data_IF_030358170736
#
_entry.id   IF_030358170736
#
_cell.length_a   1.000
_cell.length_b   1.000
_cell.length_c   1.000
_cell.angle_alpha   90.00
_cell.angle_beta   90.00
_cell.angle_gamma   90.00
#
_symmetry.space_group_name_H-M   'P 1'
#
loop_
_entity.id
_entity.type
_entity.pdbx_description
1 polymer ?
#
# COMPACT_ATOMS: atom_id res chain seq x y z
N UNK A 1 -21.68 15.32 44.39
CA UNK A 1 -21.30 14.83 45.82
C UNK A 1 -19.61 13.68 45.93
N UNK A 2 -19.04 13.75 46.68
CA UNK A 2 -17.94 13.24 46.50
C UNK A 2 -16.93 12.07 45.08
N UNK A 3 -15.91 12.53 45.15
CA UNK A 3 -14.56 12.70 44.89
C UNK A 3 -13.96 11.02 45.15
N UNK A 4 -13.20 10.39 44.35
CA UNK A 4 -12.46 9.12 44.34
C UNK A 4 -10.78 9.36 43.89
N UNK A 5 -9.79 9.98 44.78
CA UNK A 5 -8.17 9.97 44.11
C UNK A 5 -7.91 8.61 44.87
N UNK A 6 -7.10 7.79 44.34
CA UNK A 6 -6.18 6.85 44.85
C UNK A 6 -5.24 6.76 43.25
N UNK A 7 -4.01 6.46 44.11
CA UNK A 7 -2.90 6.91 45.06
C UNK A 7 -1.35 6.71 44.31
N UNK A 8 -0.57 7.33 44.35
CA UNK A 8 0.83 7.20 43.58
C UNK A 8 1.68 6.15 44.05
N UNK A 9 2.59 5.55 43.72
CA UNK A 9 3.24 4.72 43.64
C UNK A 9 4.49 5.17 43.44
N UNK A 10 5.43 5.64 43.94
CA UNK A 10 6.84 6.10 43.11
C UNK A 10 8.49 4.66 43.84
N UNK A 11 8.68 3.92 42.65
CA UNK A 11 9.67 3.67 43.19
C UNK A 11 11.05 4.00 42.89
N UNK A 12 11.59 4.99 43.96
CA UNK A 12 13.35 5.03 43.84
C UNK A 12 14.08 4.29 44.08
N UNK A 13 15.18 4.11 43.25
CA UNK A 13 16.33 3.35 43.39
C UNK A 13 17.28 3.55 41.81
N UNK A 14 18.11 3.70 41.96
CA UNK A 14 19.69 4.28 43.08
C UNK A 14 20.42 4.42 41.63
N UNK A 15 21.58 5.79 42.64
CA UNK A 15 22.69 6.48 41.81
C UNK A 15 23.73 5.07 42.12
N UNK A 16 24.70 5.12 41.06
CA UNK A 16 25.84 4.74 41.40
C UNK A 16 26.58 5.38 39.63
N UNK A 17 27.19 6.35 40.67
CA UNK A 17 28.59 7.01 39.73
C UNK A 17 29.75 5.95 39.84
N UNK A 18 30.44 6.05 38.26
CA UNK A 18 31.57 5.36 38.44
C UNK A 18 32.30 6.01 36.98
N UNK A 19 33.30 7.51 37.88
CA UNK A 19 34.22 7.71 37.24
C UNK A 19 35.34 7.48 36.92
N UNK A 20 36.09 6.44 35.77
CA UNK A 20 37.49 6.42 36.00
C UNK A 20 38.08 7.13 35.10
N UNK A 21 38.93 8.05 35.55
CA UNK A 21 39.63 8.68 34.51
C UNK A 21 40.83 8.01 34.66
N UNK A 22 41.21 7.60 33.26
CA UNK A 22 42.67 7.30 33.25
C UNK A 22 43.49 8.18 31.85
N UNK A 23 44.10 9.80 32.04
CA UNK A 23 45.01 10.09 31.32
C UNK A 23 46.18 9.27 31.02
N UNK A 24 45.98 9.51 29.57
CA UNK A 24 47.65 8.29 28.78
C UNK A 24 47.77 9.42 28.15
N UNK A 25 49.08 9.86 28.23
CA UNK A 25 49.46 10.68 26.69
C UNK A 25 50.91 9.38 26.82
N UNK A 26 51.06 9.19 24.85
CA UNK A 26 52.34 9.13 24.22
C UNK A 26 52.06 8.32 22.96
N UNK A 27 52.14 8.75 22.32
CA UNK A 27 52.59 7.98 20.58
C UNK A 27 51.87 8.69 19.33
N UNK A 28 52.85 9.53 18.97
CA UNK A 28 52.36 10.11 17.78
C UNK A 28 52.37 9.02 16.68
N UNK A 29 51.67 8.87 15.40
CA UNK A 29 52.03 8.41 13.90
C UNK A 29 50.41 8.63 13.43
N UNK A 30 50.70 9.17 12.37
CA UNK A 30 49.89 9.27 11.42
C UNK A 30 48.32 9.52 11.41
N UNK A 31 47.90 10.46 10.24
CA UNK A 31 46.47 10.73 10.12
C UNK A 31 45.51 9.77 10.13
N UNK A 32 44.67 9.09 10.71
CA UNK A 32 43.63 7.99 10.79
C UNK A 32 42.74 8.93 10.28
N UNK A 33 42.49 8.84 9.05
CA UNK A 33 41.23 9.21 8.61
C UNK A 33 40.49 8.03 8.84
N UNK A 34 39.59 8.09 10.24
CA UNK A 34 38.38 7.48 10.50
C UNK A 34 37.62 8.14 9.60
N UNK A 35 37.20 7.00 8.53
CA UNK A 35 36.21 6.60 8.14
C UNK A 35 35.41 6.01 8.40
N UNK A 36 34.68 6.90 9.80
CA UNK A 36 33.40 6.56 10.37
C UNK A 36 32.41 5.80 8.99
N UNK A 37 32.73 4.74 8.91
CA UNK A 37 31.43 4.15 8.68
C UNK A 37 30.23 4.21 9.80
N UNK A 38 29.77 5.57 8.99
CA UNK A 38 28.36 5.72 9.62
C UNK A 38 27.74 4.42 8.57
N UNK A 39 27.08 3.29 9.77
CA UNK A 39 26.32 2.55 9.43
C UNK A 39 25.55 3.27 9.31
N UNK A 40 24.76 4.06 8.24
CA UNK A 40 23.73 4.89 7.90
C UNK A 40 23.10 3.88 8.85
N UNK A 41 21.61 4.36 9.30
CA UNK A 41 20.65 3.73 10.60
C UNK A 41 20.15 2.45 9.59
N UNK A 42 20.39 0.86 8.94
CA UNK A 42 19.32 0.34 8.05
C UNK A 42 18.34 0.46 7.79
N UNK A 43 18.17 1.71 6.59
CA UNK A 43 16.39 2.16 6.58
C UNK A 43 15.90 1.37 6.81
N UNK A 44 14.24 1.51 7.61
CA UNK A 44 13.03 0.61 7.95
C UNK A 44 12.60 -0.29 6.83
N UNK A 45 13.02 -0.04 5.74
CA UNK A 45 12.68 -0.51 4.87
C UNK A 45 13.19 -1.25 3.34
N UNK A 46 12.60 -1.69 2.58
CA UNK A 46 14.22 -1.89 1.22
C UNK A 46 13.19 -2.33 -0.02
N UNK A 47 14.46 -2.48 -1.17
CA UNK A 47 12.91 -2.36 -2.31
C UNK A 47 12.06 -2.67 -2.84
N UNK A 48 11.56 -3.58 -1.54
CA UNK A 48 10.42 -4.56 -1.92
C UNK A 48 9.36 -3.57 -1.43
N UNK A 49 9.10 -2.82 -0.46
CA UNK A 49 8.79 -1.63 0.23
C UNK A 49 8.28 -0.77 -0.61
N UNK A 50 9.28 -0.13 -1.41
CA UNK A 50 9.17 0.78 -2.63
C UNK A 50 8.52 0.31 -3.29
N UNK A 51 8.67 -1.17 -4.23
CA UNK A 51 7.93 -1.09 -5.10
C UNK A 51 6.93 -1.36 -5.01
N UNK A 52 6.02 -2.02 -3.75
CA UNK A 52 4.92 -2.36 -3.70
C UNK A 52 4.15 -1.10 -3.46
N UNK A 53 5.02 0.19 -2.66
CA UNK A 53 3.84 1.59 -2.48
C UNK A 53 3.87 2.33 -4.14
N UNK A 54 5.04 1.95 -4.97
CA UNK A 54 4.86 1.96 -6.17
C UNK A 54 4.26 1.55 -7.32
N UNK A 55 3.78 0.15 -7.09
CA UNK A 55 2.65 -0.43 -8.21
C UNK A 55 1.54 -0.82 -7.45
N UNK A 56 0.99 -0.47 -5.92
CA UNK A 56 0.12 -0.12 -5.91
C UNK A 56 -0.61 1.04 -5.71
N UNK A 57 -0.24 2.00 -5.79
CA UNK A 57 -1.07 3.27 -6.13
C UNK A 57 -1.47 3.62 -7.22
N UNK A 58 -0.90 3.50 -8.13
CA UNK A 58 -1.54 3.80 -9.74
C UNK A 58 -2.29 2.41 -9.74
N UNK A 59 -2.38 0.82 -9.12
CA UNK A 59 -3.58 0.05 -9.57
C UNK A 59 -4.70 0.78 -8.65
N UNK A 60 -4.34 1.43 -7.52
CA UNK A 60 -5.81 1.48 -6.60
C UNK A 60 -6.32 2.99 -7.52
N UNK A 61 -5.34 3.71 -8.10
CA UNK A 61 -6.13 5.06 -8.52
C UNK A 61 -7.20 4.13 -9.81
N UNK A 62 -7.04 3.12 -10.50
CA UNK A 62 -7.51 2.52 -11.40
C UNK A 62 -8.73 1.68 -10.83
N UNK A 63 -8.40 1.26 -9.85
CA UNK A 63 -9.90 0.86 -9.40
C UNK A 63 -10.95 1.82 -8.95
N UNK A 64 -10.44 2.92 -8.38
CA UNK A 64 -11.27 4.23 -7.92
C UNK A 64 -11.88 4.47 -9.25
N UNK A 65 -11.07 4.99 -10.88
CA UNK A 65 -11.84 5.40 -11.59
C UNK A 65 -13.13 4.60 -11.80
N UNK A 66 -12.72 3.04 -12.02
CA UNK A 66 -13.61 1.96 -12.57
C UNK A 66 -14.85 2.50 -11.30
N UNK A 67 -14.23 2.25 -10.70
CA UNK A 67 -15.57 2.71 -8.63
C UNK A 67 -16.76 3.74 -9.26
N UNK A 68 -16.01 4.95 -9.72
CA UNK A 68 -16.73 6.22 -10.26
C UNK A 68 -17.82 6.09 -11.36
N UNK A 69 -17.34 4.69 -12.59
CA UNK A 69 -18.14 4.42 -13.39
C UNK A 69 -19.07 3.62 -12.86
N UNK A 70 -19.40 2.89 -12.21
CA UNK A 70 -20.39 2.18 -11.57
C UNK A 70 -20.80 2.91 -10.76
N UNK A 71 -20.43 3.72 -9.77
CA UNK A 71 -21.66 4.55 -9.05
C UNK A 71 -22.46 5.29 -10.20
N UNK A 72 -22.13 5.70 -10.97
CA UNK A 72 -23.00 6.78 -12.10
C UNK A 72 -23.96 5.20 -12.70
N UNK A 73 -23.60 4.26 -13.39
CA UNK A 73 -24.26 3.14 -14.56
C UNK A 73 -24.61 1.69 -13.67
N UNK A 74 -24.31 2.10 -12.74
CA UNK A 74 -24.67 0.61 -12.37
C UNK A 74 -26.80 0.27 -12.04
N UNK A 75 -27.11 -0.60 -12.36
CA UNK A 75 -28.55 -0.82 -12.59
C UNK A 75 -28.56 -1.64 -11.24
N UNK A 76 -28.24 -2.56 -10.61
CA UNK A 76 -28.18 -3.14 -9.16
C UNK A 76 -27.63 -2.55 -8.06
N UNK A 77 -28.80 -1.63 -7.19
CA UNK A 77 -27.91 -1.21 -6.01
C UNK A 77 -26.79 -1.92 -5.04
N UNK A 78 -26.62 -2.83 -5.19
CA UNK A 78 -25.58 -4.09 -4.53
C UNK A 78 -24.29 -3.72 -4.97
N UNK A 79 -24.03 -3.44 -6.48
CA UNK A 79 -23.22 -3.16 -7.22
C UNK A 79 -22.71 -1.90 -6.63
N UNK A 80 -23.20 -0.79 -6.78
CA UNK A 80 -23.60 0.32 -6.76
C UNK A 80 -23.07 0.48 -5.00
N UNK A 81 -23.76 0.18 -4.13
CA UNK A 81 -22.92 -0.18 -2.86
C UNK A 81 -21.22 -0.61 -2.82
N UNK A 82 -21.55 -1.84 -3.57
CA UNK A 82 -19.63 -2.26 -3.43
C UNK A 82 -18.90 -1.24 -3.91
N UNK A 83 -19.14 -0.60 -5.43
CA UNK A 83 -18.46 0.26 -5.70
C UNK A 83 -17.71 1.78 -5.01
N UNK A 84 -19.25 2.24 -4.39
CA UNK A 84 -19.02 3.30 -3.15
C UNK A 84 -18.11 2.32 -1.60
N UNK A 85 -18.10 1.24 -1.45
CA UNK A 85 -17.42 0.98 -0.51
C UNK A 85 -15.72 0.71 -0.62
N UNK A 86 -15.46 0.06 -2.01
CA UNK A 86 -14.14 0.00 -2.78
C UNK A 86 -13.65 1.44 -2.60
N UNK A 87 -14.22 2.23 -3.17
CA UNK A 87 -14.10 4.05 -3.07
C UNK A 87 -12.99 4.44 -2.33
N UNK A 88 -14.16 3.91 -0.76
CA UNK A 88 -13.77 4.42 0.11
C UNK A 88 -12.54 3.83 1.20
N UNK A 89 -12.61 2.75 0.94
CA UNK A 89 -11.18 2.00 1.39
C UNK A 89 -9.87 1.96 0.73
N UNK A 90 -10.04 2.32 -0.63
CA UNK A 90 -8.21 2.62 -1.57
C UNK A 90 -8.02 3.93 -1.42
N UNK A 91 -8.48 5.03 -0.83
CA UNK A 91 -8.78 6.18 -0.93
C UNK A 91 -7.30 6.43 -0.13
N UNK A 92 -7.71 6.37 1.29
CA UNK A 92 -6.77 6.36 2.41
C UNK A 92 -5.45 5.07 1.97
N UNK A 93 -5.49 4.11 1.68
CA UNK A 93 -4.78 3.32 1.71
C UNK A 93 -3.37 4.26 0.34
N UNK A 94 -3.95 5.18 -0.44
CA UNK A 94 -3.24 5.93 -1.44
C UNK A 94 -1.98 6.89 -0.86
N UNK A 95 -2.83 7.36 0.37
CA UNK A 95 -2.63 8.74 0.77
C UNK A 95 -1.57 7.88 1.66
N UNK A 96 -1.66 7.07 2.13
CA UNK A 96 -0.12 6.04 3.24
C UNK A 96 0.78 5.39 2.13
N UNK A 97 0.73 5.04 1.08
CA UNK A 97 1.63 4.64 0.24
C UNK A 97 2.40 5.81 -0.41
N UNK A 98 1.74 7.06 -0.57
CA UNK A 98 2.52 8.14 -0.83
C UNK A 98 3.44 8.49 0.10
N UNK A 99 2.76 8.53 1.58
CA UNK A 99 3.61 9.40 2.41
C UNK A 99 4.63 8.49 3.08
N UNK A 100 4.84 7.30 2.88
CA UNK A 100 5.81 5.85 2.86
C UNK A 100 6.58 6.92 1.49
N UNK A 101 6.39 6.74 0.35
CA UNK A 101 7.73 7.04 -0.40
C UNK A 101 8.17 8.71 0.00
N UNK A 102 7.36 9.14 0.24
CA UNK A 102 7.87 10.44 0.85
C UNK A 102 8.67 10.53 2.00
N UNK A 103 8.57 10.02 2.98
CA UNK A 103 9.27 9.44 3.84
C UNK A 103 10.79 8.96 3.53
N UNK A 104 10.74 8.29 2.87
CA UNK A 104 12.05 7.31 2.15
C UNK A 104 12.73 7.69 1.16
N UNK A 105 12.16 9.14 0.91
CA UNK A 105 12.66 9.93 0.05
C UNK A 105 13.34 9.31 -1.61
N UNK A 106 11.56 8.36 -1.39
CA UNK A 106 11.84 8.06 -2.87
C UNK A 106 11.05 8.61 -3.91
N UNK A 107 10.97 7.87 -5.39
CA UNK A 107 10.04 8.85 -6.17
C UNK A 107 8.68 8.41 -6.35
N UNK A 108 7.15 9.19 -6.11
CA UNK A 108 6.26 8.98 -5.77
C UNK A 108 6.08 7.40 -7.33
N UNK A 109 6.19 7.59 -8.56
CA UNK A 109 6.39 6.91 -9.60
C UNK A 109 7.43 6.38 -9.75
N UNK A 110 7.35 4.82 -9.87
CA UNK A 110 8.63 4.16 -10.65
C UNK A 110 9.80 5.31 -11.83
N UNK A 111 10.93 5.31 -11.91
CA UNK A 111 11.23 5.72 -12.75
C UNK A 111 11.56 4.47 -14.21
N UNK A 112 10.78 4.83 -15.04
CA UNK A 112 10.59 4.44 -16.72
C UNK A 112 11.78 3.68 -17.10
N UNK A 113 13.09 4.02 -16.51
CA UNK A 113 14.48 3.90 -16.75
C UNK A 113 15.26 2.87 -16.55
N UNK A 114 14.22 1.64 -16.10
CA UNK A 114 14.77 0.14 -15.66
C UNK A 114 14.28 -0.50 -16.80
N UNK A 115 14.69 -0.75 -17.80
CA UNK A 115 14.09 -1.02 -18.98
C UNK A 115 13.42 -2.74 -18.90
N UNK A 116 12.23 -2.53 -19.51
CA UNK A 116 12.10 -3.68 -20.33
C UNK A 116 11.36 -3.69 -21.78
N UNK A 117 11.27 -3.58 -22.88
CA UNK A 117 10.80 -3.99 -24.01
C UNK A 117 9.11 -4.42 -24.23
N UNK A 118 8.27 -3.02 -23.39
CA UNK A 118 7.26 -3.63 -23.55
C UNK A 118 6.71 -2.81 -25.12
N UNK A 119 6.74 -4.18 -26.08
CA UNK A 119 6.20 -3.79 -27.48
C UNK A 119 4.66 -3.74 -27.59
N UNK A 120 3.87 -2.31 -27.49
CA UNK A 120 2.68 -2.33 -27.51
C UNK A 120 2.31 -1.36 -27.49
N UNK A 121 2.47 -0.79 -28.83
CA UNK A 121 1.38 0.83 -29.65
C UNK A 121 1.31 1.94 -28.42
N UNK A 122 1.91 2.68 -28.57
CA UNK A 122 1.40 3.98 -27.94
C UNK A 122 -0.55 4.43 -28.74
N UNK A 123 -1.07 4.25 -27.27
CA UNK A 123 -1.95 5.94 -27.82
C UNK A 123 -2.53 5.62 -26.19
N UNK A 124 -2.18 6.83 -25.34
CA UNK A 124 -3.32 7.19 -23.98
C UNK A 124 -4.53 6.98 -23.98
N UNK A 125 -5.57 6.22 -23.56
CA UNK A 125 -6.35 5.55 -23.77
C UNK A 125 -6.29 4.74 -22.19
N UNK A 126 -6.60 4.96 -21.26
CA UNK A 126 -7.02 4.11 -19.93
C UNK A 126 -6.84 2.72 -20.01
N UNK A 127 -6.51 1.89 -20.17
CA UNK A 127 -6.40 0.35 -20.68
C UNK A 127 -6.58 0.25 -18.45
N UNK A 128 -7.95 -0.29 -17.97
CA UNK A 128 -8.50 0.22 -16.64
C UNK A 128 -8.57 -1.61 -16.56
N UNK A 129 -6.97 -2.12 -16.43
CA UNK A 129 -6.97 -3.22 -15.62
C UNK A 129 -7.78 -4.29 -16.31
N UNK A 130 -8.22 -4.33 -18.37
CA UNK A 130 -9.05 -5.27 -18.84
C UNK A 130 -10.47 -4.66 -19.12
N UNK A 131 -10.50 -3.52 -18.75
CA UNK A 131 -11.62 -2.83 -19.27
C UNK A 131 -11.04 -1.52 -20.46
N UNK A 132 -11.36 -1.65 -21.39
CA UNK A 132 -11.77 -0.83 -22.76
C UNK A 132 -13.07 -0.32 -22.52
N UNK A 133 -12.79 0.95 -22.05
CA UNK A 133 -14.21 2.11 -22.02
C UNK A 133 -14.99 2.36 -23.21
N UNK A 134 -14.36 1.78 -24.37
CA UNK A 134 -15.12 1.32 -25.66
C UNK A 134 -15.57 0.22 -25.58
N UNK A 135 -15.20 -0.75 -25.26
CA UNK A 135 -16.35 -2.35 -25.04
C UNK A 135 -17.39 -2.13 -23.86
N UNK A 136 -16.97 -0.78 -23.21
CA UNK A 136 -18.57 -1.18 -21.85
C UNK A 136 -19.93 -0.73 -22.25
N UNK A 137 -20.12 -1.76 -22.01
CA UNK A 137 -21.95 -1.46 -22.17
C UNK A 137 -22.69 -1.11 -21.57
N UNK A 138 -23.39 -0.52 -22.46
CA UNK A 138 -24.78 0.80 -22.02
C UNK A 138 -25.32 0.12 -20.28
N UNK A 139 -25.87 1.48 -19.23
CA UNK A 139 -26.41 0.89 -17.82
C UNK A 139 -27.10 -0.10 -17.98
N UNK A 140 -26.97 -0.93 -17.26
CA UNK A 140 -28.06 -1.79 -16.59
C UNK A 140 -27.33 -3.47 -16.51
N UNK A 141 -27.79 -4.59 -16.39
CA UNK A 141 -27.49 -5.67 -16.36
C UNK A 141 -26.75 -6.58 -16.95
N UNK A 142 -26.11 -6.20 -17.96
CA UNK A 142 -24.52 -6.36 -18.77
C UNK A 142 -23.62 -5.42 -18.46
N UNK A 143 -23.74 -4.48 -18.05
CA UNK A 143 -23.61 -3.31 -17.08
C UNK A 143 -22.40 -3.90 -15.67
N UNK A 144 -23.56 -4.34 -14.58
CA UNK A 144 -23.08 -4.98 -13.82
C UNK A 144 -22.76 -6.23 -13.67
N UNK A 145 -22.73 -6.92 -14.68
CA UNK A 145 -21.98 -8.17 -14.77
C UNK A 145 -20.59 -7.90 -15.30
N UNK A 146 -20.04 -7.25 -16.46
CA UNK A 146 -18.94 -6.95 -17.04
C UNK A 146 -18.19 -6.02 -15.39
N UNK A 147 -18.77 -5.06 -14.91
CA UNK A 147 -18.22 -4.25 -13.88
C UNK A 147 -17.44 -5.35 -13.27
N UNK A 148 -18.61 -6.35 -12.24
CA UNK A 148 -17.81 -7.37 -11.41
C UNK A 148 -16.73 -8.39 -12.12
N UNK A 149 -16.84 -8.52 -13.10
CA UNK A 149 -16.16 -9.47 -14.04
C UNK A 149 -14.79 -8.60 -13.79
N UNK A 150 -14.21 -7.76 -14.23
CA UNK A 150 -13.19 -7.14 -14.67
C UNK A 150 -12.59 -6.62 -13.31
N UNK A 151 -13.52 -6.30 -11.97
CA UNK A 151 -12.93 -6.47 -10.72
C UNK A 151 -12.62 -7.27 -9.62
N UNK A 152 -13.24 -7.85 -10.25
CA UNK A 152 -12.47 -9.45 -10.30
C UNK A 152 -11.00 -9.59 -10.00
N UNK A 153 -10.86 -9.21 -11.73
CA UNK A 153 -9.20 -9.24 -12.47
C UNK A 153 -8.28 -8.77 -11.34
N UNK A 154 -8.77 -7.23 -11.51
CA UNK A 154 -8.52 -6.27 -10.84
C UNK A 154 -7.96 -6.35 -9.14
N UNK A 155 -9.08 -6.92 -8.48
CA UNK A 155 -8.58 -7.54 -7.08
C UNK A 155 -7.27 -8.49 -7.10
N UNK A 156 -7.67 -9.51 -8.24
CA UNK A 156 -6.82 -10.60 -7.83
C UNK A 156 -5.34 -9.97 -8.16
N UNK A 157 -4.97 -8.99 -9.01
CA UNK A 157 -3.88 -8.09 -9.05
C UNK A 157 -3.38 -8.08 -8.08
N UNK A 158 -3.86 -6.79 -7.05
CA UNK A 158 -3.87 -6.57 -6.57
C UNK A 158 -2.99 -7.80 -4.90
N UNK A 159 -4.02 -8.40 -4.66
CA UNK A 159 -3.73 -9.89 -4.38
C UNK A 159 -2.36 -10.34 -4.30
N UNK A 160 -2.17 -10.33 -5.37
CA UNK A 160 -0.76 -10.85 -6.15
C UNK A 160 0.44 -9.90 -5.55
N UNK A 161 0.73 -8.27 -5.77
CA UNK A 161 1.17 -7.80 -5.64
C UNK A 161 1.61 -7.50 -3.66
N UNK A 162 0.33 -7.40 -3.57
CA UNK A 162 0.36 -7.21 -1.65
C UNK A 162 1.18 -8.95 -1.06
N UNK A 163 1.22 -9.74 -1.84
CA UNK A 163 1.29 -10.93 -1.23
C UNK A 163 2.84 -10.85 -1.52
N UNK A 164 3.65 -10.70 -2.65
CA UNK A 164 5.40 -10.34 -2.78
C UNK A 164 5.56 -9.42 -1.71
N UNK A 165 4.98 -8.54 -1.29
CA UNK A 165 5.03 -7.47 -0.54
C UNK A 165 5.54 -8.38 1.52
N UNK A 166 4.46 -9.18 1.38
CA UNK A 166 4.23 -10.00 2.79
C UNK A 166 5.34 -10.95 2.57
N UNK A 167 5.93 -11.43 1.37
CA UNK A 167 6.99 -12.59 1.54
C UNK A 167 8.43 -11.63 1.58
N UNK A 168 8.62 -10.19 1.05
CA UNK A 168 9.55 -9.76 0.88
C UNK A 168 9.96 -7.95 1.45
N UNK A 169 8.94 -7.70 2.01
CA UNK A 169 8.87 -6.37 2.84
C UNK A 169 9.38 -6.29 4.12
N UNK A 170 9.85 -5.27 4.27
CA UNK A 170 11.18 -5.10 5.64
C UNK A 170 10.36 -4.27 5.90
N UNK A 171 9.24 -3.09 6.03
CA UNK A 171 8.73 -2.04 6.94
C UNK A 171 7.39 -2.80 7.59
N UNK A 172 7.60 -2.66 8.45
CA UNK A 172 6.44 -3.30 9.49
C UNK A 172 4.61 -2.58 9.02
N UNK A 173 4.99 -1.41 9.11
CA UNK A 173 3.68 -0.42 8.34
C UNK A 173 3.04 -1.27 7.11
N UNK A 174 4.13 -0.94 6.21
CA UNK A 174 3.82 -1.80 4.75
C UNK A 174 3.30 -3.35 4.34
N UNK A 175 4.15 -4.04 5.28
CA UNK A 175 3.85 -5.58 5.72
C UNK A 175 2.20 -5.40 5.99
N UNK A 176 1.85 -4.80 6.92
CA UNK A 176 0.74 -4.45 7.61
C UNK A 176 -0.72 -4.11 6.67
N UNK A 177 -0.20 -3.41 6.04
CA UNK A 177 -1.24 -2.90 4.59
C UNK A 177 -1.34 -4.01 3.48
N UNK A 178 -0.17 -4.61 3.09
CA UNK A 178 -0.53 -6.07 2.39
C UNK A 178 -1.06 -6.65 2.88
N UNK A 179 -1.18 -7.13 4.24
CA UNK A 179 -2.02 -8.18 4.77
C UNK A 179 -3.56 -7.68 4.83
N UNK A 180 -4.06 -6.30 5.17
CA UNK A 180 -4.97 -5.96 4.91
C UNK A 180 -5.67 -5.81 4.08
N UNK A 181 -4.83 -5.31 2.75
CA UNK A 181 -5.53 -5.47 1.64
C UNK A 181 -5.75 -6.87 0.88
N UNK A 182 -4.86 -7.92 0.92
CA UNK A 182 -5.20 -9.11 0.91
C UNK A 182 -6.28 -10.07 1.55
N UNK A 183 -6.50 -8.81 2.75
CA UNK A 183 -8.09 -9.72 3.61
C UNK A 183 -9.20 -9.05 2.84
N UNK A 184 -8.81 -7.89 2.98
CA UNK A 184 -10.48 -7.06 2.39
C UNK A 184 -10.48 -7.42 0.87
N UNK A 185 -9.60 -7.72 -0.05
CA UNK A 185 -9.78 -7.97 -1.72
C UNK A 185 -10.04 -9.43 -1.68
N UNK A 186 -9.59 -10.05 -1.03
CA UNK A 186 -10.27 -11.83 -0.73
C UNK A 186 -11.21 -11.37 -0.38
N UNK A 187 -12.29 -11.00 0.72
CA UNK A 187 -13.53 -10.81 0.68
C UNK A 187 -14.59 -10.29 -0.29
N UNK A 188 -13.93 -8.70 -1.07
CA UNK A 188 -14.60 -8.21 -2.01
C UNK A 188 -15.08 -8.82 -3.04
N UNK A 189 -13.89 -9.87 -3.59
CA UNK A 189 -13.90 -10.61 -4.46
C UNK A 189 -14.89 -11.89 -4.56
N UNK A 190 -14.85 -12.39 -3.60
CA UNK A 190 -16.32 -13.06 -3.34
C UNK A 190 -17.80 -12.93 -2.65
N UNK A 191 -17.80 -11.67 -2.47
CA UNK A 191 -18.62 -10.50 -2.58
C UNK A 191 -19.23 -10.55 -3.99
N UNK A 192 -17.93 -9.86 -5.24
CA UNK A 192 -18.72 -9.89 -6.70
C UNK A 192 -18.39 -11.30 -7.35
N UNK A 193 -18.34 -12.33 -6.60
CA UNK A 193 -18.49 -13.62 -7.80
C UNK A 193 -19.89 -14.28 -6.86
N UNK A 194 -20.48 -14.02 -5.75
CA UNK A 194 -21.77 -14.05 -5.61
C UNK A 194 -22.93 -13.20 -5.86
N UNK A 195 -22.16 -12.15 -6.38
CA UNK A 195 -23.12 -10.77 -6.92
C UNK A 195 -23.64 -11.76 -8.93
N UNK A 196 -22.49 -11.80 -9.66
CA UNK A 196 -22.18 -12.49 -10.76
C UNK A 196 -23.39 -13.31 -10.59
N UNK A 197 -22.92 -14.39 -9.66
CA UNK A 197 -23.98 -15.33 -10.02
C UNK A 197 -25.19 -15.64 -9.85
N UNK A 198 -25.57 -14.40 -9.04
CA UNK A 198 -26.97 -14.12 -8.41
C UNK A 198 -27.55 -13.21 -10.08
N UNK A 199 -26.63 -12.46 -10.33
CA UNK A 199 -27.25 -11.39 -11.91
C UNK A 199 -27.23 -12.82 -12.80
N UNK A 200 -26.76 -14.00 -12.91
CA UNK A 200 -27.10 -14.60 -13.99
C UNK A 200 -25.63 -14.61 -14.58
N UNK A 201 -24.85 -14.83 -14.62
CA UNK A 201 -23.00 -14.57 -14.94
C UNK A 201 -22.29 -16.12 -14.41
#
# INVERSE_FOLDING_TARGET
>A
MTRTTARLARLTGGLIAGAVVLTGCAGEDGPAVDAGRATAPAEGFNDADVAFAQGMIPHHEGALTMAEVAVDRAQDPRVRDLAERIEAGQDPEIDLMTGWLEQWGQPIAADDTAGMDHGGSGHGDMDMDGMDMADMPPAGADFDRMWLQSMVEHHDGAVVMAGTELEEGQDDEAVDLARLIVETQTQEIEEMQRLLDELGG
#
